data_IF_875412572619
#
_entry.id   IF_875412572619
#
_cell.length_a   1.000
_cell.length_b   1.000
_cell.length_c   1.000
_cell.angle_alpha   90.00
_cell.angle_beta   90.00
_cell.angle_gamma   90.00
#
_symmetry.space_group_name_H-M   'P 1'
#
loop_
_entity.id
_entity.type
_entity.pdbx_description
1 polymer ?
#
# COMPACT_ATOMS: atom_id res chain seq x y z
N UNK A 1 -26.57 -9.86 3.98
CA UNK A 1 -26.34 -9.82 2.85
C UNK A 1 -26.99 -8.81 1.61
N UNK A 2 -27.54 -8.34 2.24
CA UNK A 2 -28.18 -7.13 0.92
C UNK A 2 -27.55 -6.09 0.02
N UNK A 3 -26.11 -5.52 1.31
CA UNK A 3 -25.43 -4.51 0.67
C UNK A 3 -24.28 -5.16 -0.94
N UNK A 4 -23.89 -6.33 -0.38
CA UNK A 4 -22.94 -6.52 -1.44
C UNK A 4 -24.28 -7.32 -2.66
N UNK A 5 -24.86 -7.66 -2.74
CA UNK A 5 -26.25 -8.18 -3.96
C UNK A 5 -26.55 -7.18 -4.43
N UNK A 6 -26.80 -5.81 -3.95
CA UNK A 6 -26.94 -4.18 -4.47
C UNK A 6 -26.04 -4.02 -4.92
N UNK A 7 -24.81 -3.84 -4.55
CA UNK A 7 -23.76 -3.72 -5.55
C UNK A 7 -23.86 -4.11 -6.74
N UNK A 8 -23.81 -5.19 -6.63
CA UNK A 8 -23.54 -6.44 -8.16
C UNK A 8 -25.13 -5.96 -8.95
N UNK A 9 -25.87 -5.49 -8.41
CA UNK A 9 -26.97 -5.00 -9.28
C UNK A 9 -27.07 -3.76 -9.81
N UNK A 10 -26.69 -3.22 -8.87
CA UNK A 10 -26.25 -1.11 -9.77
C UNK A 10 -25.07 -1.28 -10.83
N UNK A 11 -24.50 -2.13 -10.12
CA UNK A 11 -23.37 -2.69 -11.21
C UNK A 11 -23.72 -2.93 -12.79
N UNK A 12 -24.65 -4.13 -13.06
CA UNK A 12 -25.41 -4.26 -14.09
C UNK A 12 -26.41 -3.08 -14.31
N UNK A 13 -27.19 -2.78 -13.89
CA UNK A 13 -28.06 -1.56 -14.53
C UNK A 13 -27.56 -0.56 -14.75
N UNK A 14 -26.24 -0.31 -14.29
CA UNK A 14 -25.58 1.14 -14.98
C UNK A 14 -24.18 0.82 -16.17
N UNK A 15 -24.44 -0.72 -16.78
CA UNK A 15 -23.04 -1.26 -17.66
C UNK A 15 -22.48 -0.18 -18.54
N UNK A 16 -23.23 0.57 -19.07
CA UNK A 16 -22.85 1.23 -20.10
C UNK A 16 -21.80 2.53 -19.45
N UNK A 17 -22.70 3.03 -18.40
CA UNK A 17 -21.87 4.50 -17.86
C UNK A 17 -20.71 3.56 -17.06
N UNK A 18 -20.81 2.55 -16.37
CA UNK A 18 -19.50 1.87 -16.02
C UNK A 18 -18.45 1.79 -17.19
N UNK A 19 -18.55 0.82 -18.56
CA UNK A 19 -17.88 0.67 -19.19
C UNK A 19 -17.39 2.15 -19.55
N UNK A 20 -18.17 3.43 -20.12
CA UNK A 20 -17.13 4.67 -20.21
C UNK A 20 -16.29 5.02 -19.31
N UNK A 21 -16.12 5.17 -18.05
CA UNK A 21 -16.03 5.02 -17.02
C UNK A 21 -14.08 4.35 -16.92
N UNK A 22 -14.50 2.75 -17.00
CA UNK A 22 -13.44 1.98 -17.30
C UNK A 22 -12.37 2.37 -18.46
N UNK A 23 -13.33 2.84 -19.63
CA UNK A 23 -12.88 3.17 -21.24
C UNK A 23 -12.11 4.51 -21.14
N UNK A 24 -12.22 5.69 -20.40
CA UNK A 24 -11.96 6.89 -20.39
C UNK A 24 -11.00 6.56 -18.93
N UNK A 25 -10.64 5.79 -18.08
CA UNK A 25 -9.66 5.96 -17.15
C UNK A 25 -8.50 4.63 -18.12
N UNK A 26 -8.78 4.30 -19.23
CA UNK A 26 -7.74 3.62 -19.71
C UNK A 26 -7.17 4.59 -20.75
N UNK A 27 -8.26 5.17 -21.14
CA UNK A 27 -7.38 6.27 -22.02
C UNK A 27 -6.43 6.90 -21.56
N UNK A 28 -6.73 7.22 -20.72
CA UNK A 28 -6.27 8.85 -19.29
C UNK A 28 -5.25 7.94 -19.04
N UNK A 29 -4.51 6.91 -18.81
CA UNK A 29 -3.59 6.09 -18.41
C UNK A 29 -3.05 5.94 -19.41
N UNK A 30 -3.25 5.20 -20.69
CA UNK A 30 -2.41 5.55 -21.88
C UNK A 30 -1.96 6.61 -22.01
N UNK A 31 -2.42 7.98 -21.92
CA UNK A 31 -2.00 9.34 -22.52
C UNK A 31 -1.25 9.26 -21.41
N UNK A 32 -1.06 9.09 -20.11
CA UNK A 32 -0.51 9.72 -19.08
C UNK A 32 1.35 8.66 -19.13
N UNK A 33 1.03 7.63 -19.82
CA UNK A 33 2.41 7.24 -19.93
C UNK A 33 3.27 8.05 -20.96
N UNK A 34 2.43 7.75 -22.10
CA UNK A 34 2.98 8.95 -23.09
C UNK A 34 3.58 10.56 -22.82
N UNK A 35 2.82 11.34 -22.19
CA UNK A 35 2.91 12.09 -21.42
C UNK A 35 4.21 11.98 -20.15
N UNK A 36 4.62 11.02 -19.45
CA UNK A 36 5.56 10.88 -18.86
C UNK A 36 6.64 10.33 -19.67
N UNK A 37 6.68 9.98 -20.72
CA UNK A 37 7.86 9.55 -21.66
C UNK A 37 8.53 10.95 -22.22
N UNK A 38 7.52 11.86 -22.52
CA UNK A 38 8.05 13.24 -22.83
C UNK A 38 8.76 14.01 -21.63
N UNK A 39 8.51 14.16 -20.30
CA UNK A 39 8.30 14.36 -19.13
C UNK A 39 10.06 13.59 -18.98
N UNK A 40 10.30 13.08 -19.50
CA UNK A 40 11.67 12.12 -19.47
C UNK A 40 12.57 13.06 -20.52
N UNK A 41 12.44 13.21 -21.68
CA UNK A 41 12.90 13.95 -22.83
C UNK A 41 13.07 15.54 -21.92
N UNK A 42 12.38 16.05 -21.06
CA UNK A 42 13.12 17.28 -20.21
C UNK A 42 13.70 17.10 -19.14
N UNK A 43 14.33 16.13 -19.11
CA UNK A 43 14.59 15.93 -17.70
C UNK A 43 14.45 16.09 -16.41
N UNK A 44 12.62 15.19 -16.59
CA UNK A 44 12.01 14.95 -15.47
C UNK A 44 12.17 14.20 -15.33
N UNK A 45 11.80 12.99 -14.20
CA UNK A 45 10.99 12.00 -13.41
C UNK A 45 9.85 11.75 -14.50
N UNK A 46 9.65 10.27 -14.77
CA UNK A 46 8.12 9.74 -15.43
C UNK A 46 7.52 10.09 -15.00
N UNK A 47 7.30 9.93 -13.20
CA UNK A 47 6.33 9.88 -12.06
C UNK A 47 5.36 11.07 -12.15
N UNK A 48 6.71 12.56 -12.45
CA UNK A 48 5.95 13.24 -12.74
C UNK A 48 5.42 13.92 -13.83
N UNK A 49 5.02 13.19 -15.32
CA UNK A 49 4.41 13.35 -15.79
C UNK A 49 3.09 12.26 -15.90
N UNK A 50 3.14 11.85 -14.67
CA UNK A 50 2.10 10.78 -14.30
C UNK A 50 0.65 11.58 -13.63
N UNK A 51 1.45 11.96 -12.95
CA UNK A 51 1.22 13.00 -11.96
C UNK A 51 0.61 14.29 -12.49
N UNK A 52 1.57 14.80 -13.14
CA UNK A 52 0.62 15.93 -13.99
C UNK A 52 -0.47 15.27 -14.52
N UNK A 53 -0.72 14.77 -16.03
CA UNK A 53 -1.98 14.33 -16.32
C UNK A 53 -2.95 13.52 -15.69
N UNK A 54 -2.52 13.13 -14.25
CA UNK A 54 -3.96 12.96 -13.32
C UNK A 54 -4.25 14.06 -12.85
N UNK A 55 -3.49 14.98 -12.57
CA UNK A 55 -3.79 16.65 -12.14
C UNK A 55 -5.05 17.35 -13.35
N UNK A 56 -4.46 17.10 -14.70
CA UNK A 56 -5.09 18.04 -15.71
C UNK A 56 -6.23 17.21 -15.87
N UNK A 57 -6.03 15.51 -16.38
CA UNK A 57 -7.88 14.72 -16.42
C UNK A 57 -8.94 15.04 -15.03
N UNK A 58 -7.74 15.15 -13.68
CA UNK A 58 -8.77 14.93 -12.88
C UNK A 58 -10.06 16.19 -12.86
N UNK A 59 -10.61 16.03 -11.71
CA UNK A 59 -11.76 17.05 -11.58
C UNK A 59 -12.28 18.20 -11.12
N UNK A 60 -10.76 18.67 -11.02
CA UNK A 60 -9.83 20.40 -10.59
C UNK A 60 -9.65 20.80 -12.15
N UNK A 61 -9.59 20.32 -12.57
CA UNK A 61 -8.96 20.83 -14.05
C UNK A 61 -10.32 20.72 -15.32
N UNK A 62 -9.81 19.43 -16.05
CA UNK A 62 -10.68 18.92 -17.13
C UNK A 62 -11.63 18.13 -16.63
N UNK A 63 -12.16 17.50 -15.83
CA UNK A 63 -13.18 16.67 -14.91
C UNK A 63 -13.49 15.50 -15.75
N UNK A 64 -12.36 15.22 -16.51
CA UNK A 64 -12.73 13.96 -17.34
C UNK A 64 -12.68 12.48 -16.49
N UNK A 65 -12.12 12.66 -15.24
CA UNK A 65 -12.26 11.52 -14.36
C UNK A 65 -12.95 12.66 -13.15
N UNK A 66 -14.46 12.13 -13.18
CA UNK A 66 -15.05 12.97 -11.91
C UNK A 66 -14.57 12.16 -10.55
N UNK A 67 -14.65 12.79 -9.45
CA UNK A 67 -15.53 11.80 -8.02
C UNK A 67 -15.81 10.17 -8.14
N UNK A 68 -16.93 10.44 -9.05
CA UNK A 68 -17.74 9.29 -8.89
C UNK A 68 -17.11 8.07 -9.77
N UNK A 69 -16.65 8.79 -10.83
CA UNK A 69 -15.29 8.01 -11.73
C UNK A 69 -13.97 7.04 -10.52
N UNK A 70 -14.17 8.36 -9.72
CA UNK A 70 -12.17 7.77 -8.81
C UNK A 70 -13.33 6.77 -7.40
N UNK A 71 -14.28 6.89 -7.07
CA UNK A 71 -14.98 6.31 -5.83
C UNK A 71 -14.99 5.01 -7.30
N UNK A 72 -15.51 4.79 -7.83
CA UNK A 72 -16.11 3.12 -8.44
C UNK A 72 -14.53 2.77 -9.44
N UNK A 73 -13.79 3.55 -9.14
CA UNK A 73 -11.85 2.69 -9.94
C UNK A 73 -11.68 2.33 -8.77
N UNK A 74 -12.19 2.12 -7.73
CA UNK A 74 -11.21 1.57 -6.46
C UNK A 74 -11.26 0.30 -6.61
N UNK A 75 -11.80 -0.63 -7.48
CA UNK A 75 -11.20 -1.66 -7.92
C UNK A 75 -9.44 -1.80 -8.54
N UNK A 76 -9.67 -0.77 -9.33
CA UNK A 76 -8.28 -0.49 -10.11
C UNK A 76 -7.34 -0.71 -8.92
N UNK A 77 -7.45 0.43 -7.93
CA UNK A 77 -6.45 0.84 -6.89
C UNK A 77 -5.92 -0.62 -5.99
N UNK A 78 -7.15 -1.30 -5.57
CA UNK A 78 -7.23 -2.50 -4.53
C UNK A 78 -6.16 -3.52 -5.39
N UNK A 79 -6.19 -3.94 -6.82
CA UNK A 79 -5.52 -4.58 -7.80
C UNK A 79 -4.19 -3.95 -7.96
N UNK A 80 -3.77 -2.78 -8.14
CA UNK A 80 -2.80 -1.81 -8.48
C UNK A 80 -1.43 -1.98 -6.97
N UNK A 81 -2.89 -1.49 -5.99
CA UNK A 81 -2.09 -2.13 -4.63
C UNK A 81 -1.58 -3.38 -4.13
N UNK A 82 -2.37 -4.13 -4.75
CA UNK A 82 -2.14 -5.85 -4.15
C UNK A 82 -0.27 -6.05 -5.17
N UNK A 83 -0.66 -5.96 -6.07
CA UNK A 83 0.70 -5.83 -7.41
C UNK A 83 1.70 -5.42 -6.66
N UNK A 84 2.04 -4.23 -6.49
CA UNK A 84 3.07 -3.22 -6.01
C UNK A 84 3.13 -3.79 -4.35
N UNK A 85 2.55 -4.40 -3.58
CA UNK A 85 2.19 -5.18 -2.17
C UNK A 85 3.93 -6.71 -2.46
N UNK A 86 2.91 -7.25 -3.74
CA UNK A 86 3.50 -8.41 -3.97
C UNK A 86 5.01 -8.40 -4.49
N UNK A 87 5.26 -7.18 -5.25
CA UNK A 87 6.61 -6.81 -5.84
C UNK A 87 7.47 -6.25 -5.41
N UNK A 88 6.72 -5.87 -3.71
CA UNK A 88 7.58 -4.98 -3.41
C UNK A 88 7.99 -6.43 -2.14
N UNK A 89 7.20 -7.61 -1.70
CA UNK A 89 7.72 -8.73 -1.10
C UNK A 89 8.34 -9.37 -1.79
N UNK A 90 8.80 -9.89 -2.79
CA UNK A 90 9.30 -10.32 -3.96
C UNK A 90 10.88 -9.60 -4.08
N UNK A 91 10.99 -8.31 -4.08
CA UNK A 91 12.04 -7.47 -3.52
C UNK A 91 13.29 -7.90 -2.43
N UNK A 92 12.36 -8.47 -1.62
CA UNK A 92 13.20 -8.51 -0.06
C UNK A 92 13.54 -9.87 -0.03
N UNK A 93 14.68 -9.79 -0.66
CA UNK A 93 15.86 -10.93 -0.60
C UNK A 93 16.79 -10.84 0.64
N UNK A 94 16.79 -11.34 1.54
CA UNK A 94 17.70 -11.31 2.85
C UNK A 94 18.89 -11.88 2.88
N UNK A 95 18.58 -12.86 1.68
CA UNK A 95 20.36 -13.20 1.86
C UNK A 95 21.33 -12.46 1.16
N UNK A 96 21.08 -11.42 0.44
CA UNK A 96 22.08 -10.59 0.32
C UNK A 96 22.02 -9.33 0.62
N UNK A 97 21.31 -9.53 1.71
CA UNK A 97 21.19 -8.18 2.33
C UNK A 97 22.51 -8.23 4.07
N UNK A 98 22.41 -9.91 4.40
CA UNK A 98 23.11 -10.73 5.62
C UNK A 98 23.92 -9.77 6.09
N UNK A 99 25.23 -9.93 5.18
CA UNK A 99 26.49 -8.89 5.56
C UNK A 99 26.34 -7.75 6.04
N UNK A 100 25.26 -6.88 5.80
CA UNK A 100 25.12 -5.85 6.50
C UNK A 100 23.51 -5.71 7.30
N UNK A 101 23.58 -6.22 7.57
CA UNK A 101 21.94 -6.32 8.66
C UNK A 101 22.12 -5.44 9.76
N UNK A 102 22.90 -5.66 10.41
CA UNK A 102 23.26 -4.32 11.54
C UNK A 102 22.87 -3.22 10.92
N UNK A 103 23.73 -2.54 10.24
CA UNK A 103 23.76 -1.01 9.73
C UNK A 103 22.40 -0.64 9.14
N UNK A 104 22.02 -1.84 8.51
CA UNK A 104 20.57 -1.86 8.08
C UNK A 104 19.80 -1.39 8.89
N UNK A 105 19.54 -2.61 9.94
CA UNK A 105 18.51 -2.38 11.31
C UNK A 105 18.76 -0.71 12.05
N UNK A 106 20.10 -0.85 12.29
CA UNK A 106 20.52 0.45 13.38
C UNK A 106 20.22 1.96 12.25
N UNK A 107 20.16 1.78 10.83
CA UNK A 107 19.72 2.93 10.35
C UNK A 107 17.95 3.05 9.74
N UNK A 108 17.58 2.12 10.14
CA UNK A 108 16.04 2.06 10.10
C UNK A 108 15.24 2.26 11.06
N UNK A 109 16.16 1.58 12.12
CA UNK A 109 15.70 2.01 13.60
C UNK A 109 15.93 3.33 14.17
N UNK A 110 16.79 4.07 13.55
CA UNK A 110 16.90 5.91 13.34
C UNK A 110 15.69 6.14 12.90
N UNK A 111 15.49 5.97 11.76
CA UNK A 111 14.49 6.46 10.96
C UNK A 111 12.86 6.08 11.56
N UNK A 112 12.60 4.90 12.26
CA UNK A 112 11.75 5.17 13.06
C UNK A 112 11.92 5.80 13.80
N UNK A 113 12.73 5.95 15.11
CA UNK A 113 12.68 6.75 16.39
C UNK A 113 13.04 8.45 16.00
N UNK A 114 13.43 8.94 15.28
CA UNK A 114 13.83 9.83 14.94
C UNK A 114 12.61 10.71 13.98
N UNK A 115 13.21 10.14 12.57
CA UNK A 115 12.16 10.80 11.42
C UNK A 115 10.74 10.49 11.91
N UNK A 116 10.35 9.31 12.21
CA UNK A 116 9.30 9.60 12.02
C UNK A 116 8.60 10.14 12.80
N UNK A 117 8.83 10.45 14.43
CA UNK A 117 8.25 11.73 15.57
C UNK A 117 8.07 12.55 14.95
N UNK A 118 9.12 13.20 14.15
CA UNK A 118 9.69 14.90 13.90
C UNK A 118 8.58 14.76 12.82
N UNK A 119 8.46 14.03 12.09
CA UNK A 119 7.75 14.11 10.97
C UNK A 119 6.05 14.07 11.20
N UNK A 120 5.77 13.23 12.04
CA UNK A 120 4.11 13.76 13.34
C UNK A 120 4.33 14.67 13.73
N UNK A 121 4.86 15.06 14.22
CA UNK A 121 5.47 16.66 15.12
C UNK A 121 5.35 17.62 14.15
N UNK A 122 5.79 17.84 12.75
CA UNK A 122 5.80 18.88 11.85
C UNK A 122 4.86 18.94 11.65
N UNK A 123 3.40 17.63 11.29
CA UNK A 123 2.07 17.99 10.89
C UNK A 123 1.25 18.55 12.00
N UNK A 124 1.55 17.84 12.96
CA UNK A 124 0.96 18.79 14.47
C UNK A 124 0.77 20.20 14.42
N UNK A 125 2.41 20.05 14.27
CA UNK A 125 2.27 22.19 14.19
C UNK A 125 1.89 22.75 13.26
N UNK A 126 1.77 22.29 12.05
CA UNK A 126 1.30 22.83 10.77
C UNK A 126 -0.31 22.52 10.66
N UNK A 127 -0.94 21.62 11.85
CA UNK A 127 -2.17 21.72 11.62
C UNK A 127 -2.96 22.42 11.68
N UNK A 128 -2.88 24.11 12.19
CA UNK A 128 -3.59 25.40 12.20
C UNK A 128 -3.53 25.75 10.35
N UNK A 129 -2.56 25.68 9.97
CA UNK A 129 -2.47 25.61 8.64
C UNK A 129 -2.90 24.74 7.46
N UNK A 130 -3.36 24.12 8.39
CA UNK A 130 -4.10 22.76 6.74
C UNK A 130 -5.38 22.85 7.11
N UNK A 131 -6.38 23.36 5.78
CA UNK A 131 -8.02 23.31 6.12
C UNK A 131 -8.76 22.40 6.55
N UNK A 132 -8.51 21.29 6.50
CA UNK A 132 -9.22 20.08 6.64
C UNK A 132 -8.82 19.97 7.88
N UNK A 133 -7.92 20.36 8.65
CA UNK A 133 -7.53 20.08 10.00
C UNK A 133 -7.90 20.83 10.76
N UNK A 134 -8.20 22.21 10.66
CA UNK A 134 -8.65 23.11 11.60
C UNK A 134 -9.49 22.86 12.18
N UNK A 135 -10.48 22.90 11.55
CA UNK A 135 -11.58 22.13 12.62
C UNK A 135 -11.87 21.06 12.92
N UNK A 136 -10.87 19.75 13.15
CA UNK A 136 -10.43 18.93 14.10
C UNK A 136 -10.34 18.73 15.36
N UNK A 137 -11.01 17.69 16.21
CA UNK A 137 -10.61 17.35 17.52
C UNK A 137 -9.10 17.23 17.88
N UNK A 138 -8.42 17.98 18.71
CA UNK A 138 -6.86 17.48 18.91
C UNK A 138 -6.28 15.78 18.67
N UNK A 139 -7.43 14.96 18.94
CA UNK A 139 -7.56 13.36 18.51
C UNK A 139 -7.32 13.08 17.47
N UNK A 140 -8.56 13.78 16.51
CA UNK A 140 -8.31 14.25 14.97
C UNK A 140 -7.01 13.81 14.15
N UNK A 141 -6.50 15.15 15.09
CA UNK A 141 -4.92 15.78 14.49
C UNK A 141 -3.92 15.07 14.64
N UNK A 142 -4.22 14.47 15.84
CA UNK A 142 -3.21 13.21 16.30
C UNK A 142 -3.46 11.86 15.66
N UNK A 143 -4.63 11.76 15.32
CA UNK A 143 -4.51 10.75 13.93
C UNK A 143 -4.14 11.01 12.89
N UNK A 144 -4.38 11.92 12.08
CA UNK A 144 -3.92 12.37 10.94
C UNK A 144 -2.24 12.72 10.55
N UNK A 145 -2.14 13.08 11.83
CA UNK A 145 -0.21 13.61 12.22
C UNK A 145 0.92 11.58 11.93
N UNK A 146 0.26 10.94 13.10
CA UNK A 146 0.30 9.63 12.95
C UNK A 146 0.62 9.02 11.72
N UNK A 147 -0.76 9.24 11.13
CA UNK A 147 -0.33 8.34 9.83
C UNK A 147 0.57 8.87 8.65
N UNK A 148 0.28 10.39 8.44
CA UNK A 148 1.05 11.23 7.71
C UNK A 148 2.34 11.20 7.60
N UNK A 149 2.39 11.15 9.26
CA UNK A 149 4.71 10.98 9.92
C UNK A 149 4.59 9.47 9.57
N UNK A 150 4.01 8.63 9.32
CA UNK A 150 4.30 7.29 8.63
C UNK A 150 4.64 7.17 7.76
N UNK A 151 3.72 7.65 6.79
CA UNK A 151 3.61 7.64 5.02
C UNK A 151 4.85 8.68 4.73
N UNK A 152 5.75 9.76 5.34
CA UNK A 152 6.54 10.59 5.12
C UNK A 152 7.64 9.70 5.64
N UNK A 153 8.02 8.97 6.54
CA UNK A 153 8.90 8.17 6.23
C UNK A 153 9.15 6.71 5.68
N UNK A 154 8.09 6.38 4.45
CA UNK A 154 8.66 5.80 3.32
C UNK A 154 9.90 6.26 2.24
N UNK A 155 10.22 5.31 1.90
CA UNK A 155 10.92 5.17 0.67
C UNK A 155 11.50 4.42 -0.37
N UNK A 156 11.45 4.40 -1.49
CA UNK A 156 11.59 3.65 -2.65
C UNK A 156 12.65 3.26 -3.03
N UNK A 157 12.66 1.83 -2.79
CA UNK A 157 14.12 1.16 -3.31
C UNK A 157 13.98 1.55 -4.88
N UNK A 158 13.01 1.22 -5.50
CA UNK A 158 13.11 1.51 -7.44
C UNK A 158 14.35 2.84 -7.88
N UNK A 159 14.14 3.77 -7.11
CA UNK A 159 14.48 5.33 -7.11
C UNK A 159 16.31 5.08 -6.56
N UNK A 160 16.48 4.58 -5.38
CA UNK A 160 17.53 4.10 -5.55
C UNK A 160 18.44 3.05 -6.21
N UNK A 161 17.61 2.44 -7.03
CA UNK A 161 18.79 1.48 -7.66
C UNK A 161 18.51 1.68 -8.93
N UNK A 162 17.75 2.72 -9.71
CA UNK A 162 18.07 3.68 -10.94
C UNK A 162 19.38 4.34 -10.67
N UNK A 163 19.46 5.01 -9.85
CA UNK A 163 20.85 6.09 -8.98
C UNK A 163 21.97 5.07 -9.17
N UNK A 164 21.91 4.29 -8.28
CA UNK A 164 22.78 3.15 -8.39
C UNK A 164 23.77 2.71 -9.27
N UNK A 165 22.71 2.40 -10.71
CA UNK A 165 22.51 1.39 -11.66
C UNK A 165 23.35 2.79 -12.65
N UNK A 166 22.97 3.54 -12.91
CA UNK A 166 23.26 4.94 -13.45
C UNK A 166 25.02 5.19 -13.13
N UNK A 167 24.78 5.30 -11.99
CA UNK A 167 25.96 6.00 -11.54
C UNK A 167 27.01 4.43 -11.38
N UNK A 168 26.75 3.23 -11.75
CA UNK A 168 27.27 2.72 -11.44
C UNK A 168 28.14 2.29 -9.82
N UNK A 169 27.40 2.99 -9.09
CA UNK A 169 28.03 2.71 -7.91
C UNK A 169 28.35 1.53 -7.00
N UNK A 170 29.13 1.10 -6.44
CA UNK A 170 29.47 -0.04 -5.80
C UNK A 170 30.11 0.08 -4.40
N UNK A 171 29.82 -0.68 -3.56
CA UNK A 171 30.00 -1.10 -2.29
C UNK A 171 29.55 -1.17 -0.78
N UNK A 172 30.10 -1.59 0.75
CA UNK A 172 29.04 -1.34 1.74
C UNK A 172 27.91 -0.26 2.03
N UNK A 173 28.20 0.79 1.56
CA UNK A 173 27.56 1.74 1.58
C UNK A 173 26.36 1.71 1.03
N UNK A 174 26.68 1.23 -0.48
CA UNK A 174 25.27 1.14 -1.26
C UNK A 174 24.53 0.35 -1.82
N UNK A 175 25.71 -1.32 -0.72
CA UNK A 175 24.20 -2.20 -0.13
C UNK A 175 23.34 -1.96 1.14
N UNK A 176 24.32 -1.14 1.82
CA UNK A 176 23.27 -0.90 3.24
C UNK A 176 22.35 0.28 2.67
N UNK A 177 22.36 1.03 2.01
CA UNK A 177 21.02 1.94 1.46
C UNK A 177 20.21 1.59 0.85
N UNK A 178 20.79 0.30 -0.16
CA UNK A 178 19.57 -0.32 -0.70
C UNK A 178 18.69 -1.06 -0.14
N UNK A 179 19.52 -2.28 1.21
CA UNK A 179 19.08 -2.65 2.17
C UNK A 179 17.79 -1.54 2.99
N UNK A 180 18.13 -0.81 2.99
CA UNK A 180 17.78 0.68 4.59
C UNK A 180 16.16 0.67 3.12
N UNK A 181 16.02 1.08 1.52
CA UNK A 181 14.91 1.28 1.37
C UNK A 181 14.48 0.24 1.04
N UNK A 182 14.68 -1.14 0.88
CA UNK A 182 13.93 -2.20 0.47
C UNK A 182 13.19 -3.33 1.82
N UNK A 183 13.87 -2.70 2.90
CA UNK A 183 13.45 -3.31 4.24
C UNK A 183 12.44 -2.12 4.53
N UNK A 184 12.44 -0.97 4.09
CA UNK A 184 11.42 0.48 4.48
C UNK A 184 10.05 0.07 3.92
N UNK A 185 10.11 -0.56 2.86
CA UNK A 185 8.29 -0.54 2.63
C UNK A 185 8.03 -2.31 3.12
N UNK A 186 8.54 -3.18 3.96
CA UNK A 186 7.40 -3.43 4.86
C UNK A 186 7.80 -2.81 6.47
N UNK A 187 8.65 -1.89 7.06
CA UNK A 187 8.49 -1.79 8.22
C UNK A 187 7.51 -0.34 7.93
N UNK A 188 7.48 0.48 6.93
CA UNK A 188 6.19 1.63 6.36
C UNK A 188 4.72 0.77 6.93
N UNK A 189 5.01 -0.37 5.88
CA UNK A 189 3.08 -1.03 5.77
C UNK A 189 2.96 -1.56 7.60
N UNK A 190 4.10 -1.88 8.47
CA UNK A 190 3.33 -2.35 9.70
C UNK A 190 3.36 -1.06 10.61
N UNK A 191 4.08 -0.28 10.56
CA UNK A 191 4.14 1.20 11.05
C UNK A 191 2.93 2.08 10.71
N UNK A 192 2.31 2.25 9.59
CA UNK A 192 0.63 2.57 8.81
C UNK A 192 -0.37 1.76 9.52
N UNK A 193 0.00 0.41 9.48
CA UNK A 193 -1.08 -0.59 9.92
C UNK A 193 -1.06 -0.21 11.78
N UNK A 194 -0.17 0.01 12.46
CA UNK A 194 -0.31 0.20 13.61
C UNK A 194 -0.58 1.58 13.87
N UNK A 195 -0.06 2.52 13.11
CA UNK A 195 -1.04 4.07 13.25
C UNK A 195 -2.52 3.54 12.76
N UNK A 196 -2.84 3.39 11.95
CA UNK A 196 -4.24 3.14 11.60
C UNK A 196 -4.84 2.90 13.05
N UNK A 197 -4.36 1.70 13.75
CA UNK A 197 -5.36 1.23 14.31
C UNK A 197 -5.30 2.06 15.66
N UNK A 198 -4.26 2.86 15.82
CA UNK A 198 -3.82 3.86 17.28
C UNK A 198 -5.14 4.68 16.96
N UNK A 199 -5.01 5.63 15.44
CA UNK A 199 -5.94 6.55 14.97
C UNK A 199 -7.99 6.21 14.71
N UNK A 200 -7.95 4.49 14.68
CA UNK A 200 -8.79 4.24 15.26
C UNK A 200 -9.55 4.44 16.49
N UNK A 201 -8.79 4.02 17.23
CA UNK A 201 -8.94 3.97 18.72
C UNK A 201 -8.91 5.30 19.09
N UNK A 202 -8.20 6.10 18.84
CA UNK A 202 -7.91 7.59 19.32
C UNK A 202 -9.57 8.58 18.72
N UNK A 203 -10.11 7.99 17.82
CA UNK A 203 -11.20 8.31 17.08
C UNK A 203 -12.74 7.71 17.75
N UNK A 204 -12.30 6.47 18.41
CA UNK A 204 -13.58 5.89 18.82
C UNK A 204 -13.61 5.78 20.62
N UNK A 205 -12.80 6.14 20.72
CA UNK A 205 -12.80 6.82 22.63
C UNK A 205 -12.14 4.98 23.21
N UNK A 206 -11.37 4.33 22.98
CA UNK A 206 -10.65 3.12 23.25
C UNK A 206 -10.22 3.55 24.12
N UNK A 207 -9.84 2.97 25.03
CA UNK A 207 -8.67 2.90 26.36
C UNK A 207 -7.63 2.29 25.86
N UNK A 208 -6.20 2.66 26.06
CA UNK A 208 -5.27 2.19 25.92
C UNK A 208 -4.30 1.54 26.86
N UNK A 209 -5.45 0.71 26.93
CA UNK A 209 -5.36 -0.56 28.17
C UNK A 209 -4.37 -1.77 27.46
N UNK A 210 -3.89 -2.94 28.31
CA UNK A 210 -3.06 -3.91 28.42
C UNK A 210 -3.99 -5.10 26.96
N UNK A 211 -5.47 -4.99 26.99
CA UNK A 211 -6.43 -5.11 25.80
C UNK A 211 -6.24 -4.75 24.68
N UNK A 212 -5.72 -3.45 24.37
CA UNK A 212 -5.45 -2.73 23.29
C UNK A 212 -3.96 -3.07 22.71
N UNK A 213 -2.78 -3.34 22.96
CA UNK A 213 -1.90 -3.84 23.22
C UNK A 213 -2.04 -5.46 22.33
N UNK A 214 -3.25 -6.13 23.37
CA UNK A 214 -3.66 -6.98 22.77
C UNK A 214 -3.80 -7.46 21.43
N UNK A 215 -4.75 -6.46 21.30
CA UNK A 215 -5.75 -6.34 20.18
C UNK A 215 -4.50 -6.26 18.77
N UNK A 216 -3.95 -5.03 18.75
CA UNK A 216 -2.64 -4.71 17.81
C UNK A 216 -2.01 -5.75 17.93
N UNK A 217 -1.56 -6.75 18.56
CA UNK A 217 -0.62 -7.96 18.16
C UNK A 217 -1.13 -9.10 17.48
N UNK A 218 -2.68 -9.03 18.16
CA UNK A 218 -3.87 -10.09 17.32
C UNK A 218 -3.94 -9.85 16.08
N UNK A 219 -4.52 -8.52 15.57
CA UNK A 219 -4.39 -7.93 14.11
C UNK A 219 -3.02 -8.23 13.35
N UNK A 220 -1.62 -7.70 13.60
CA UNK A 220 -0.59 -8.16 12.85
C UNK A 220 -0.31 -9.58 12.90
N UNK A 221 -0.60 -10.55 13.80
CA UNK A 221 -0.49 -12.16 13.92
C UNK A 221 -1.38 -12.66 12.54
N UNK A 222 -2.76 -12.07 12.53
CA UNK A 222 -4.13 -13.00 12.09
C UNK A 222 -2.83 -11.95 10.45
N UNK A 223 -2.67 -11.12 10.11
CA UNK A 223 -2.46 -10.63 8.90
C UNK A 223 -1.19 -11.20 8.63
N UNK A 224 -0.26 -11.72 9.61
CA UNK A 224 1.14 -12.65 8.87
C UNK A 224 0.17 -13.82 8.63
N UNK A 225 -0.89 -14.17 9.63
CA UNK A 225 -0.94 -15.95 9.63
C UNK A 225 -1.77 -16.00 7.90
N UNK A 226 -2.69 -14.65 7.69
CA UNK A 226 -3.51 -15.19 6.22
C UNK A 226 -2.31 -15.03 5.01
N UNK A 227 -1.19 -13.88 5.36
CA UNK A 227 -0.43 -14.08 4.19
C UNK A 227 0.28 -15.22 4.11
N UNK A 228 0.32 -15.88 5.36
CA UNK A 228 1.11 -17.42 4.90
C UNK A 228 0.22 -18.28 4.57
N UNK A 229 -1.19 -18.24 4.39
CA UNK A 229 -2.03 -19.14 3.62
C UNK A 229 -2.00 -18.79 1.93
N UNK A 230 -2.11 -17.21 1.58
CA UNK A 230 -2.13 -16.59 0.70
C UNK A 230 -0.89 -17.10 0.13
N UNK A 231 0.28 -17.25 0.90
CA UNK A 231 1.67 -17.76 0.22
C UNK A 231 1.71 -18.90 -0.67
N UNK A 232 0.80 -20.44 0.46
CA UNK A 232 0.15 -21.09 0.05
C UNK A 232 -0.30 -21.73 -0.84
N UNK A 233 -1.55 -20.29 -1.31
CA UNK A 233 -3.11 -20.80 -2.17
C UNK A 233 -2.22 -20.29 -3.44
N UNK A 234 -1.34 -19.63 -3.61
CA UNK A 234 -0.36 -18.82 -4.55
C UNK A 234 0.78 -20.15 -5.11
N UNK A 235 1.54 -20.21 -4.38
CA UNK A 235 2.59 -21.48 -4.67
C UNK A 235 1.78 -22.65 -5.14
N UNK A 236 0.38 -23.30 -4.83
CA UNK A 236 0.02 -24.73 -5.55
C UNK A 236 -0.99 -24.31 -6.43
N UNK A 237 -1.07 -22.80 -7.07
CA UNK A 237 -1.64 -22.37 -8.01
C UNK A 237 -0.25 -22.00 -9.42
N UNK A 238 0.46 -21.48 -8.91
CA UNK A 238 2.02 -21.62 -9.70
C UNK A 238 2.38 -22.72 -9.68
N UNK A 239 2.84 -24.29 -8.47
CA UNK A 239 2.68 -25.13 -9.45
C UNK A 239 2.47 -26.33 -10.12
N UNK A 240 0.94 -25.60 -10.60
CA UNK A 240 -0.17 -26.43 -11.39
C UNK A 240 0.67 -25.97 -13.05
N UNK A 241 0.73 -26.92 -14.21
CA UNK A 241 0.71 -27.06 -15.81
C UNK A 241 -0.57 -25.68 -16.68
N UNK A 242 -0.68 -24.75 -15.92
CA UNK A 242 -1.85 -24.18 -16.38
C UNK A 242 -1.06 -22.78 -17.07
N UNK A 243 -1.48 -22.26 -18.68
CA UNK A 243 -1.05 -21.13 -19.41
C UNK A 243 -0.88 -20.17 -18.41
N UNK A 244 0.23 -19.30 -18.90
CA UNK A 244 0.96 -18.33 -18.19
C UNK A 244 -0.40 -16.95 -17.74
N UNK A 245 -0.75 -16.69 -18.45
CA UNK A 245 -1.88 -15.69 -18.58
C UNK A 245 -2.83 -16.17 -17.67
N UNK A 246 -3.49 -17.14 -17.19
CA UNK A 246 -4.17 -17.69 -16.51
C UNK A 246 -3.53 -18.19 -14.97
N UNK A 247 -2.52 -17.90 -15.07
CA UNK A 247 -1.36 -17.83 -13.43
C UNK A 247 -1.58 -16.34 -13.12
N UNK A 248 -1.55 -15.64 -13.82
CA UNK A 248 -1.13 -13.88 -13.95
C UNK A 248 -2.63 -13.69 -13.23
N UNK A 249 -3.88 -14.37 -13.89
CA UNK A 249 -4.89 -13.69 -13.52
C UNK A 249 -5.37 -13.87 -12.34
N UNK A 250 -5.42 -15.52 -11.82
CA UNK A 250 -5.38 -16.02 -10.74
C UNK A 250 -4.66 -15.24 -9.35
N UNK A 251 -3.54 -15.19 -9.34
CA UNK A 251 -2.62 -14.06 -8.50
C UNK A 251 -2.66 -12.83 -8.67
N UNK A 252 -3.55 -12.18 -9.15
CA UNK A 252 -4.40 -10.97 -9.19
C UNK A 252 -5.54 -11.05 -8.57
N UNK A 253 -6.48 -12.00 -8.54
CA UNK A 253 -7.92 -12.27 -8.40
C UNK A 253 -7.54 -12.66 -7.07
N UNK A 254 -6.62 -13.10 -6.54
CA UNK A 254 -5.94 -13.70 -5.16
C UNK A 254 -5.94 -12.28 -4.37
N UNK A 255 -5.08 -11.55 -5.11
CA UNK A 255 -4.79 -10.44 -4.56
C UNK A 255 -5.35 -9.29 -4.32
N UNK A 256 -7.23 -8.87 -5.04
CA UNK A 256 -7.70 -8.21 -5.19
C UNK A 256 -9.01 -9.42 -3.69
N UNK A 257 -9.27 -10.48 -3.92
CA UNK A 257 -9.94 -11.17 -2.74
C UNK A 257 -9.46 -10.91 -1.21
N UNK A 258 -8.07 -10.72 -1.22
CA UNK A 258 -7.32 -10.55 0.11
C UNK A 258 -7.90 -8.85 0.59
N UNK A 259 -8.18 -7.39 -0.57
CA UNK A 259 -8.72 -6.73 -0.09
C UNK A 259 -10.14 -7.01 -0.02
N UNK A 260 -10.98 -7.41 -0.35
CA UNK A 260 -12.10 -7.81 -0.50
C UNK A 260 -12.20 -8.53 1.24
N UNK A 261 -11.56 -9.22 1.51
CA UNK A 261 -11.73 -10.13 2.48
C UNK A 261 -11.72 -9.06 3.78
N UNK A 262 -10.39 -8.74 3.59
CA UNK A 262 -9.89 -7.44 4.60
C UNK A 262 -11.33 -6.31 4.92
N UNK A 263 -11.84 -5.66 3.72
CA UNK A 263 -12.85 -5.09 3.51
C UNK A 263 -14.38 -5.77 4.44
N UNK A 264 -13.93 -7.09 4.03
CA UNK A 264 -15.05 -8.41 5.14
C UNK A 264 -14.90 -8.22 6.86
N UNK A 265 -14.00 -8.55 6.85
CA UNK A 265 -13.79 -8.57 8.43
C UNK A 265 -13.75 -7.53 9.04
N UNK A 266 -12.90 -6.13 8.47
CA UNK A 266 -13.32 -4.40 9.01
C UNK A 266 -14.76 -4.80 9.02
N UNK A 267 -15.95 -4.43 8.26
CA UNK A 267 -17.64 -4.52 8.30
C UNK A 267 -17.95 -5.62 9.06
N UNK A 268 -17.75 -6.64 9.50
CA UNK A 268 -18.16 -7.51 10.00
C UNK A 268 -18.13 -7.51 11.84
N UNK A 269 -16.78 -7.06 11.64
CA UNK A 269 -16.07 -6.43 13.64
C UNK A 269 -16.90 -5.40 13.96
N UNK A 270 -17.48 -4.41 12.97
CA UNK A 270 -17.70 -3.39 13.44
C UNK A 270 -19.40 -3.77 14.00
N UNK A 271 -20.02 -5.01 13.54
CA UNK A 271 -21.44 -5.09 13.65
C UNK A 271 -21.49 -5.87 15.22
N UNK A 272 -20.71 -6.91 15.21
CA UNK A 272 -20.37 -7.76 16.29
C UNK A 272 -19.97 -7.90 17.11
N UNK A 273 -18.90 -6.97 17.07
CA UNK A 273 -17.62 -6.74 18.03
C UNK A 273 -17.53 -5.33 18.53
N UNK A 274 -17.30 -5.03 20.08
CA UNK A 274 -17.21 -3.76 20.32
C UNK A 274 -15.65 -3.07 20.08
N UNK A 275 -15.02 -3.79 18.90
CA UNK A 275 -14.02 -2.93 18.72
C UNK A 275 -13.61 -3.78 16.89
N UNK A 276 -12.91 -2.65 16.25
CA UNK A 276 -12.91 -2.77 14.57
C UNK A 276 -11.22 -3.80 14.76
N UNK A 277 -11.25 -4.80 13.79
CA UNK A 277 -10.48 -5.57 13.40
C UNK A 277 -9.75 -5.35 11.95
N UNK A 278 -8.61 -4.59 12.29
CA UNK A 278 -7.94 -3.97 11.28
C UNK A 278 -7.09 -5.25 10.40
N UNK A 279 -7.69 -5.79 9.75
CA UNK A 279 -6.59 -6.45 8.79
C UNK A 279 -5.95 -6.05 7.50
N UNK A 280 -4.40 -5.49 7.68
CA UNK A 280 -3.78 -4.98 6.70
C UNK A 280 -3.15 -5.70 5.35
N UNK A 281 -4.27 -5.38 4.52
CA UNK A 281 -4.44 -6.39 3.15
C UNK A 281 -2.85 -5.95 2.84
N UNK A 282 -2.32 -5.25 2.34
CA UNK A 282 -0.79 -4.68 2.42
C UNK A 282 -0.03 -5.66 2.74
N UNK A 283 0.06 -5.80 3.71
CA UNK A 283 0.92 -6.68 4.09
C UNK A 283 0.85 -8.14 4.23
N UNK A 284 -0.43 -8.40 4.20
CA UNK A 284 -0.97 -10.12 3.94
C UNK A 284 0.06 -9.80 2.40
N UNK A 285 -0.53 -9.43 1.20
CA UNK A 285 0.18 -9.40 0.35
C UNK A 285 1.55 -9.40 0.12
N UNK A 286 2.04 -8.72 0.93
CA UNK A 286 3.77 -8.68 0.70
C UNK A 286 4.48 -9.93 1.49
N UNK A 287 3.79 -10.20 3.02
CA UNK A 287 4.43 -11.29 3.27
C UNK A 287 4.27 -12.36 2.05
N UNK A 288 2.93 -12.86 1.60
CA UNK A 288 2.92 -13.81 0.60
C UNK A 288 4.22 -13.88 -0.13
N UNK A 289 4.18 -12.11 -0.94
CA UNK A 289 5.29 -12.13 -2.13
C UNK A 289 6.58 -12.53 -1.74
N UNK A 290 7.00 -12.33 -0.28
CA UNK A 290 8.85 -12.40 0.55
C UNK A 290 8.49 -14.24 0.43
N UNK A 291 7.33 -14.75 0.93
CA UNK A 291 7.48 -16.11 1.28
C UNK A 291 7.92 -16.72 -0.10
N UNK A 292 7.24 -16.02 -1.09
CA UNK A 292 7.23 -17.08 -2.69
C UNK A 292 8.51 -16.75 -2.89
N UNK A 293 9.10 -15.80 -3.05
CA UNK A 293 10.56 -15.41 -3.22
C UNK A 293 11.76 -15.92 -2.74
N UNK A 294 11.29 -16.16 -1.38
CA UNK A 294 11.95 -16.62 -0.31
C UNK A 294 12.59 -18.37 -0.68
N UNK A 295 11.01 -19.14 -0.16
CA UNK A 295 11.02 -20.41 -0.67
C UNK A 295 10.61 -21.04 -1.72
N UNK A 296 9.80 -20.58 -2.46
CA UNK A 296 9.52 -21.05 -3.96
C UNK A 296 10.63 -21.18 -4.94
N UNK A 297 10.63 -22.38 -5.21
CA UNK A 297 11.61 -22.99 -6.86
C UNK A 297 11.30 -22.49 -8.20
N UNK A 298 10.43 -21.65 -8.10
CA UNK A 298 9.49 -21.16 -9.43
C UNK A 298 10.02 -19.31 -9.17
N UNK A 299 11.62 -18.71 -9.06
CA UNK A 299 11.51 -17.68 -9.35
C UNK A 299 12.06 -16.90 -10.52
N UNK A 300 11.58 -17.73 -11.88
CA UNK A 300 11.54 -17.25 -12.91
C UNK A 300 10.40 -17.56 -13.86
#
# INVERSE_FOLDING_TARGET
MGVQFYRIRIFMENLTTNLIYVSSFMMIALTSKQIGYFFKQVKLPLISGFLFTGVIAGPYILNLITVEIIASARFVDEVALAIIAFAAGNELYIKELRDRMKSIAWSTAGQILITFPISALAILLLADYLPFMQTMPTTGRIAVALLGGAILVARSPSSAIAIVNELRARGPFTKTVLGVTMLMDVVVIVLFGVNSSIADALLTNLPFNLSFIGLLVFELAVSVGIGYLLYRVVQFALSKNIHHYLKTFLVLGLGYGIFLLSSFIRETSHHHLPFEILVEPLLICMIAGFLISSFSQYRD
#
